data_IF_531205533968
#
_entry.id   IF_531205533968
#
_cell.length_a   1.000
_cell.length_b   1.000
_cell.length_c   1.000
_cell.angle_alpha   90.00
_cell.angle_beta   90.00
_cell.angle_gamma   90.00
#
_symmetry.space_group_name_H-M   'P 1'
#
loop_
_entity.id
_entity.type
_entity.pdbx_description
1 polymer ?
#
# COMPACT_ATOMS: atom_id res chain seq x y z
N UNK A 1 -14.02 2.75 -31.05
CA UNK A 1 -12.83 3.20 -31.86
C UNK A 1 -11.58 2.97 -30.81
N UNK A 2 -10.38 2.43 -31.78
CA UNK A 2 -9.04 2.14 -30.80
C UNK A 2 -8.73 3.49 -31.49
N UNK A 3 -7.64 4.42 -30.76
CA UNK A 3 -6.92 5.06 -31.32
C UNK A 3 -4.99 4.90 -30.74
N UNK A 4 -4.42 5.44 -31.70
CA UNK A 4 -3.30 5.46 -31.08
C UNK A 4 -2.61 6.64 -31.08
N UNK A 5 -1.66 6.22 -29.52
CA UNK A 5 -1.30 7.56 -28.32
C UNK A 5 -0.06 8.01 -29.02
N UNK A 6 0.36 9.40 -29.65
CA UNK A 6 1.39 9.10 -30.17
C UNK A 6 1.85 10.49 -29.58
N UNK A 7 1.50 11.32 -28.16
CA UNK A 7 2.03 12.02 -27.08
C UNK A 7 0.76 12.77 -26.83
N UNK A 8 1.66 12.63 -25.55
CA UNK A 8 0.66 12.79 -24.34
C UNK A 8 1.30 14.23 -23.42
N UNK A 9 0.79 15.25 -22.66
CA UNK A 9 0.77 15.91 -21.71
C UNK A 9 0.42 16.01 -20.71
N UNK A 10 0.96 15.94 -19.58
CA UNK A 10 0.92 15.90 -18.38
C UNK A 10 0.94 17.56 -17.81
N UNK A 11 -0.19 17.48 -16.23
CA UNK A 11 0.43 18.75 -15.38
C UNK A 11 1.58 18.56 -14.93
N UNK A 12 2.92 19.50 -14.45
CA UNK A 12 3.86 19.30 -13.54
C UNK A 12 3.62 20.22 -11.98
N UNK A 13 3.54 19.59 -11.29
CA UNK A 13 2.94 20.06 -9.85
C UNK A 13 3.88 20.74 -9.66
N UNK A 14 4.41 21.94 -9.30
CA UNK A 14 5.00 23.20 -8.82
C UNK A 14 6.25 22.18 -7.50
N UNK A 15 7.33 23.01 -7.66
CA UNK A 15 7.73 22.59 -6.77
C UNK A 15 7.81 22.32 -5.09
N UNK A 16 7.21 21.75 -4.81
CA UNK A 16 6.08 21.43 -3.22
C UNK A 16 7.68 21.17 -2.13
N UNK A 17 7.74 21.77 -1.43
CA UNK A 17 8.98 21.51 -0.30
C UNK A 17 8.01 20.57 0.47
N UNK A 18 7.90 19.36 -0.03
CA UNK A 18 7.67 17.97 0.05
C UNK A 18 8.84 17.97 1.50
N UNK A 19 9.07 18.59 2.84
CA UNK A 19 9.20 18.00 3.76
C UNK A 19 8.32 16.97 3.59
N UNK A 20 8.73 15.61 3.39
CA UNK A 20 8.45 14.65 3.55
C UNK A 20 8.21 14.21 5.07
N UNK A 21 7.60 14.87 6.37
CA UNK A 21 7.89 15.21 7.81
C UNK A 21 8.36 14.17 8.47
N UNK A 22 7.88 12.91 8.00
CA UNK A 22 8.38 11.40 8.55
C UNK A 22 7.91 10.46 7.53
N UNK A 23 9.48 9.98 6.40
CA UNK A 23 9.39 9.00 5.56
C UNK A 23 9.81 7.94 6.88
N UNK A 24 8.77 7.13 6.96
CA UNK A 24 8.81 5.60 7.53
C UNK A 24 9.72 4.22 6.74
N UNK A 25 10.32 3.55 6.90
CA UNK A 25 10.74 2.76 6.97
C UNK A 25 10.53 1.25 8.12
N UNK A 26 9.52 1.03 8.12
CA UNK A 26 9.40 -0.26 9.42
C UNK A 26 9.64 -1.81 8.76
N UNK A 27 10.13 -2.32 9.69
CA UNK A 27 10.28 -3.64 9.16
C UNK A 27 10.16 -4.62 10.69
N UNK A 28 9.56 -5.01 10.66
CA UNK A 28 9.53 -6.36 11.83
C UNK A 28 8.73 -7.88 11.96
N UNK A 29 9.12 -8.78 12.59
CA UNK A 29 9.07 -10.06 12.38
C UNK A 29 7.65 -10.11 12.64
N UNK A 30 6.68 -10.51 11.69
CA UNK A 30 5.52 -11.00 12.15
C UNK A 30 5.00 -12.38 12.56
N UNK A 31 4.57 -12.32 13.43
CA UNK A 31 3.92 -13.40 14.69
C UNK A 31 2.79 -13.60 14.65
N UNK A 32 1.79 -14.09 15.03
CA UNK A 32 0.17 -14.28 15.29
C UNK A 32 0.13 -13.42 16.63
N UNK A 33 0.70 -13.19 17.24
CA UNK A 33 0.75 -12.14 18.65
C UNK A 33 1.00 -10.50 18.11
N UNK A 34 1.93 -10.67 16.95
CA UNK A 34 2.03 -8.54 16.85
C UNK A 34 1.10 -8.32 15.28
N UNK A 35 1.01 -9.62 14.47
CA UNK A 35 0.61 -9.15 12.72
C UNK A 35 -0.59 -8.51 13.10
N UNK A 36 -1.55 -9.30 14.02
CA UNK A 36 -3.18 -8.90 13.74
C UNK A 36 -3.98 -7.38 14.50
N UNK A 37 -2.50 -7.09 15.51
CA UNK A 37 -2.95 -5.76 16.03
C UNK A 37 -2.26 -4.75 15.08
N UNK A 38 -1.18 -4.67 14.42
CA UNK A 38 -0.66 -4.37 13.74
C UNK A 38 -1.51 -3.81 12.45
N UNK A 39 -2.18 -5.03 11.93
CA UNK A 39 -3.35 -4.35 10.79
C UNK A 39 -4.53 -4.01 10.93
N UNK A 40 -4.83 -4.38 12.75
CA UNK A 40 -6.02 -3.39 13.28
C UNK A 40 -5.50 -1.54 13.05
N UNK A 41 -4.26 -1.59 14.03
CA UNK A 41 -3.78 -0.15 13.84
C UNK A 41 -3.86 0.33 12.84
N UNK A 42 -3.30 -0.14 11.56
CA UNK A 42 -3.44 0.52 10.01
C UNK A 42 -4.85 0.74 9.35
N UNK A 43 -5.93 -0.25 10.14
CA UNK A 43 -7.88 0.04 8.82
C UNK A 43 -7.71 1.04 10.00
N UNK A 44 -7.55 1.53 11.64
CA UNK A 44 -8.13 2.14 12.49
C UNK A 44 -7.79 3.91 12.33
N UNK A 45 -6.18 3.70 11.28
CA UNK A 45 -5.47 4.82 11.36
C UNK A 45 -5.25 5.34 10.16
N UNK A 46 -6.40 4.43 8.86
CA UNK A 46 -6.23 4.79 7.82
C UNK A 46 -5.59 6.26 7.18
N UNK A 47 -6.38 7.47 7.76
CA UNK A 47 -6.46 8.43 7.36
C UNK A 47 -4.88 9.25 7.54
N UNK A 48 -4.22 8.51 8.23
CA UNK A 48 -2.94 9.29 9.21
C UNK A 48 -2.26 8.32 8.62
N UNK A 49 -2.60 7.64 8.10
CA UNK A 49 -0.99 7.44 6.83
C UNK A 49 -1.39 6.99 5.31
N UNK A 50 -0.39 7.01 4.49
CA UNK A 50 -0.04 7.16 3.41
C UNK A 50 1.33 6.64 2.56
N UNK A 51 1.25 5.31 1.75
CA UNK A 51 2.05 5.03 0.95
C UNK A 51 2.15 3.22 0.78
N UNK A 52 3.37 2.48 0.51
CA UNK A 52 2.39 0.89 0.35
C UNK A 52 3.38 0.34 1.69
N UNK A 53 2.20 -0.97 2.24
CA UNK A 53 2.34 -1.67 2.88
C UNK A 53 2.73 -2.86 2.51
N UNK A 54 4.00 -3.44 2.50
CA UNK A 54 4.13 -4.73 1.76
C UNK A 54 4.32 -5.64 3.19
N UNK A 55 3.19 -7.02 3.30
CA UNK A 55 3.55 -7.60 4.13
C UNK A 55 3.96 -9.24 3.36
N UNK A 56 4.92 -9.84 3.56
CA UNK A 56 5.77 -10.82 3.01
C UNK A 56 5.53 -11.69 4.55
N UNK A 57 5.60 -13.48 4.58
CA UNK A 57 4.80 -14.15 5.19
C UNK A 57 5.74 -14.18 7.06
N UNK A 58 6.45 -13.57 7.17
CA UNK A 58 7.84 -13.23 8.11
C UNK A 58 7.89 -12.09 8.48
N UNK A 59 7.75 -10.45 7.57
CA UNK A 59 8.24 -9.84 7.30
C UNK A 59 7.34 -8.74 7.37
N UNK A 60 6.58 -7.49 8.49
CA UNK A 60 5.97 -6.51 7.77
C UNK A 60 6.72 -5.55 7.12
N UNK A 61 6.73 -5.14 6.18
CA UNK A 61 7.64 -3.72 5.76
C UNK A 61 6.49 -2.65 5.73
N UNK A 62 6.98 -1.72 5.53
CA UNK A 62 5.61 -0.76 5.78
C UNK A 62 6.77 0.58 5.33
N UNK A 63 6.49 1.42 3.69
CA UNK A 63 7.38 2.74 3.49
C UNK A 63 6.21 3.30 3.20
N UNK A 64 6.31 4.65 4.14
CA UNK A 64 5.36 5.69 4.19
C UNK A 64 6.37 7.14 3.99
N UNK A 65 5.25 7.94 3.45
CA UNK A 65 5.34 9.32 3.46
C UNK A 65 5.02 9.89 4.35
N UNK A 66 3.78 9.74 5.53
CA UNK A 66 3.40 10.46 6.76
C UNK A 66 2.67 9.08 7.24
N UNK A 67 3.44 8.85 8.37
CA UNK A 67 3.05 7.74 9.09
C UNK A 67 2.44 8.84 10.91
N UNK A 68 1.81 7.80 11.27
CA UNK A 68 1.30 8.37 12.93
C UNK A 68 1.63 7.47 13.27
N UNK A 69 2.42 8.55 14.36
CA UNK A 69 3.63 8.15 15.63
C UNK A 69 3.27 7.07 16.26
N UNK A 70 2.04 6.89 16.33
CA UNK A 70 1.52 4.86 17.14
C UNK A 70 1.80 3.75 16.50
N UNK A 71 2.22 3.70 14.91
CA UNK A 71 2.50 2.86 13.90
C UNK A 71 4.12 2.70 14.17
N UNK A 72 4.63 4.26 14.44
CA UNK A 72 6.28 3.55 14.73
C UNK A 72 6.57 3.56 15.57
N UNK A 73 6.01 3.67 16.92
CA UNK A 73 5.95 3.27 18.32
C UNK A 73 5.48 1.73 18.58
N UNK A 74 4.46 1.14 17.51
CA UNK A 74 4.17 -0.05 17.62
C UNK A 74 5.24 -0.80 17.06
N UNK A 75 5.65 -0.65 15.84
CA UNK A 75 7.00 -1.07 15.37
C UNK A 75 8.42 -1.18 16.25
N UNK A 76 8.26 0.28 16.71
CA UNK A 76 9.72 0.14 17.68
C UNK A 76 9.83 -1.19 18.70
N UNK A 77 8.34 -0.64 19.91
CA UNK A 77 8.37 -1.90 20.48
C UNK A 77 7.74 -3.08 20.48
N UNK A 78 7.90 -3.77 18.75
CA UNK A 78 8.25 -5.27 18.58
C UNK A 78 9.98 -5.26 18.08
N UNK A 79 10.65 -4.63 18.81
CA UNK A 79 12.32 -4.80 19.07
C UNK A 79 12.51 -4.90 17.73
N UNK A 80 12.50 -3.78 16.51
CA UNK A 80 12.51 -3.38 15.92
C UNK A 80 13.39 -1.96 15.12
N UNK A 81 13.80 -1.40 13.62
CA UNK A 81 13.70 -0.43 13.25
C UNK A 81 12.69 0.26 12.65
N UNK A 82 12.32 0.92 13.08
CA UNK A 82 11.44 2.56 12.25
C UNK A 82 12.14 3.38 11.81
N UNK A 83 13.03 3.83 10.74
CA UNK A 83 13.76 4.92 10.43
C UNK A 83 12.66 6.06 10.04
N UNK A 84 12.86 7.15 10.75
CA UNK A 84 12.16 8.35 10.58
C UNK A 84 13.08 9.34 9.64
N UNK A 85 12.53 9.88 8.60
CA UNK A 85 13.31 10.73 8.06
C UNK A 85 12.71 12.02 7.70
N UNK A 86 13.12 13.42 7.45
CA UNK A 86 13.03 14.04 6.58
C UNK A 86 13.99 14.32 5.04
N UNK A 87 13.43 13.97 4.08
CA UNK A 87 13.75 14.94 2.43
C UNK A 87 13.52 15.54 2.26
N UNK A 88 14.46 16.26 1.27
CA UNK A 88 14.09 17.80 1.17
C UNK A 88 13.24 17.67 -0.63
N UNK A 89 13.14 16.83 -1.16
CA UNK A 89 12.18 16.66 -2.20
C UNK A 89 11.60 15.51 -2.65
N UNK A 90 10.79 15.38 -2.97
CA UNK A 90 10.53 14.17 -3.84
C UNK A 90 11.35 13.03 -4.23
N UNK A 91 11.96 13.43 -5.18
CA UNK A 91 13.10 12.76 -6.00
C UNK A 91 14.02 12.37 -4.97
N UNK A 92 14.44 12.39 -3.78
CA UNK A 92 14.98 12.39 -2.56
C UNK A 92 14.12 10.94 -1.64
N UNK A 93 12.93 11.09 -1.83
CA UNK A 93 12.55 10.03 -1.57
C UNK A 93 12.24 9.24 -2.48
N UNK A 94 12.08 9.13 -3.81
CA UNK A 94 12.08 7.99 -4.51
C UNK A 94 13.36 7.05 -5.09
N UNK A 95 14.42 8.42 -5.24
CA UNK A 95 15.66 7.43 -5.39
C UNK A 95 15.95 6.76 -4.02
N UNK A 96 15.74 7.24 -2.87
CA UNK A 96 15.72 6.21 -1.97
C UNK A 96 15.12 5.02 -0.99
N UNK A 97 13.56 5.22 -1.29
CA UNK A 97 12.74 3.97 -1.00
C UNK A 97 12.42 3.65 -2.49
N UNK A 98 11.95 4.12 -3.15
CA UNK A 98 11.17 3.33 -4.21
C UNK A 98 12.31 2.69 -5.09
N UNK A 99 12.88 3.01 -5.81
CA UNK A 99 14.00 2.57 -6.53
C UNK A 99 14.70 1.42 -6.05
N UNK A 100 14.90 1.36 -5.28
CA UNK A 100 15.59 0.18 -3.88
C UNK A 100 14.08 -0.79 -3.60
N UNK A 101 13.14 -0.57 -4.13
CA UNK A 101 12.20 -1.24 -3.97
C UNK A 101 11.42 -2.26 -4.93
N UNK A 102 11.81 -1.62 -6.19
CA UNK A 102 11.52 -1.93 -7.72
C UNK A 102 11.42 -3.35 -7.82
N UNK A 103 10.61 -3.93 -8.03
CA UNK A 103 10.35 -5.48 -8.60
C UNK A 103 11.03 -5.92 -10.13
N UNK A 104 11.82 -6.90 -10.11
CA UNK A 104 12.17 -7.57 -11.01
C UNK A 104 11.25 -7.51 -12.41
N UNK A 105 11.47 -7.94 -13.65
CA UNK A 105 10.67 -8.31 -14.21
C UNK A 105 10.73 -9.80 -15.17
N UNK A 106 10.14 -9.85 -16.11
CA UNK A 106 10.29 -11.46 -16.15
C UNK A 106 9.40 -12.27 -15.33
N UNK A 107 9.11 -12.14 -14.52
CA UNK A 107 8.37 -13.56 -13.34
C UNK A 107 7.01 -13.40 -13.86
N UNK A 108 6.52 -14.77 -14.07
CA UNK A 108 5.66 -15.31 -14.36
C UNK A 108 4.46 -14.82 -13.53
N UNK A 109 3.57 -14.01 -13.21
CA UNK A 109 3.16 -13.48 -12.11
C UNK A 109 1.38 -13.55 -12.58
N UNK A 110 0.72 -13.90 -11.58
CA UNK A 110 -1.27 -13.53 -11.92
C UNK A 110 -0.78 -13.00 -10.62
N UNK A 111 -1.92 -11.87 -11.10
CA UNK A 111 -2.44 -10.06 -10.68
C UNK A 111 -3.64 -10.03 -10.51
N UNK A 112 -4.33 -10.16 -9.23
CA UNK A 112 -5.41 -9.75 -9.16
C UNK A 112 -4.93 -8.32 -7.93
N UNK A 113 -6.76 -7.41 -8.41
CA UNK A 113 -6.42 -6.29 -7.60
C UNK A 113 -8.38 -5.62 -7.03
N UNK A 114 -8.18 -4.95 -5.89
CA UNK A 114 -9.69 -4.78 -5.11
C UNK A 114 -8.89 -3.31 -4.83
N UNK A 115 -10.10 -2.30 -5.12
CA UNK A 115 -10.30 -0.85 -4.66
C UNK A 115 -11.15 -0.86 -3.06
N UNK A 116 -10.88 -0.40 -2.09
CA UNK A 116 -11.69 -0.75 -1.01
C UNK A 116 -11.81 0.66 -0.67
N UNK A 117 -13.52 1.11 -1.08
CA UNK A 117 -14.01 1.94 -0.47
C UNK A 117 -14.05 2.79 0.93
N UNK A 118 -13.83 3.60 0.81
CA UNK A 118 -13.35 4.81 2.18
C UNK A 118 -14.84 4.28 2.99
N UNK A 119 -16.38 3.86 2.41
CA UNK A 119 -17.13 3.68 3.44
C UNK A 119 -16.87 2.74 4.25
N UNK A 120 -16.04 1.56 3.91
CA UNK A 120 -16.09 0.58 4.81
C UNK A 120 -14.68 0.97 6.00
N UNK A 121 -13.90 2.36 6.17
CA UNK A 121 -13.39 2.71 6.84
C UNK A 121 -14.42 3.77 7.66
N UNK A 122 -15.50 3.98 7.69
CA UNK A 122 -16.50 4.93 8.45
C UNK A 122 -17.08 4.54 9.72
N UNK A 123 -17.23 2.94 9.06
CA UNK A 123 -18.16 2.14 10.56
C UNK A 123 -17.28 1.05 11.53
N UNK A 124 -17.37 1.13 12.31
CA UNK A 124 -16.74 -0.08 13.23
C UNK A 124 -16.89 -1.69 12.57
N UNK A 125 -18.24 -2.02 12.11
CA UNK A 125 -18.94 -2.99 11.47
C UNK A 125 -17.81 -2.78 10.20
N UNK A 126 -17.38 -2.20 9.37
CA UNK A 126 -17.11 -2.08 8.47
C UNK A 126 -15.23 -2.43 8.62
N UNK A 127 -14.97 -1.86 9.25
CA UNK A 127 -13.52 -2.01 9.68
C UNK A 127 -12.78 -3.42 10.35
N UNK A 128 -14.54 -4.19 10.85
CA UNK A 128 -14.17 -5.26 12.12
C UNK A 128 -14.39 -6.45 10.61
N UNK A 129 -14.71 -6.26 9.49
CA UNK A 129 -15.23 -7.28 8.56
C UNK A 129 -14.31 -7.03 7.77
N UNK A 130 -13.11 -5.96 7.26
CA UNK A 130 -12.07 -5.96 7.01
C UNK A 130 -10.58 -6.53 7.57
N UNK A 131 -10.38 -6.04 8.74
CA UNK A 131 -9.38 -6.74 9.85
C UNK A 131 -9.49 -8.64 9.92
N UNK A 132 -10.85 -8.65 9.99
CA UNK A 132 -11.09 -10.51 9.71
C UNK A 132 -10.65 -10.74 8.27
N UNK A 133 -10.95 -10.18 6.86
CA UNK A 133 -10.49 -10.49 5.74
C UNK A 133 -9.24 -10.63 5.95
N UNK A 134 -8.25 -9.46 5.86
CA UNK A 134 -6.83 -9.21 6.11
C UNK A 134 -6.33 -10.29 7.42
N UNK A 135 -6.85 -10.88 8.83
CA UNK A 135 -6.67 -12.00 9.56
C UNK A 135 -6.57 -12.96 8.59
N UNK A 136 -7.88 -13.51 8.36
CA UNK A 136 -7.80 -15.20 7.67
C UNK A 136 -6.80 -14.96 6.54
N UNK A 137 -6.85 -13.96 5.68
CA UNK A 137 -5.90 -13.74 4.57
C UNK A 137 -4.37 -14.11 5.50
N UNK A 138 -3.91 -13.34 6.09
CA UNK A 138 -2.44 -13.59 6.99
C UNK A 138 -2.58 -15.32 7.30
N UNK A 139 -3.36 -15.66 7.94
CA UNK A 139 -3.52 -16.83 8.63
C UNK A 139 -3.34 -18.24 8.08
N UNK A 140 -4.36 -18.14 6.65
CA UNK A 140 -4.60 -19.12 5.58
C UNK A 140 -4.11 -19.41 4.60
N UNK A 141 -3.17 -18.49 4.29
CA UNK A 141 -3.00 -18.15 2.53
C UNK A 141 -1.32 -17.77 2.27
N UNK A 142 -0.92 -17.37 3.42
CA UNK A 142 0.44 -16.93 2.99
C UNK A 142 0.82 -16.44 1.91
N UNK A 143 -0.37 -15.39 1.45
CA UNK A 143 -0.03 -14.55 0.36
C UNK A 143 0.72 -13.48 0.56
N UNK A 144 1.54 -13.10 -0.41
CA UNK A 144 2.44 -11.98 0.06
C UNK A 144 1.86 -10.22 -0.25
N UNK A 145 1.05 -9.62 0.79
CA UNK A 145 -0.01 -8.77 0.19
C UNK A 145 0.65 -7.57 -0.08
N UNK A 146 0.32 -6.82 -0.63
CA UNK A 146 0.60 -5.14 -1.04
C UNK A 146 -0.66 -4.63 -0.33
N UNK A 147 -0.67 -3.41 0.24
CA UNK A 147 -2.17 -2.44 0.62
C UNK A 147 -1.26 -0.87 -0.27
N UNK A 148 -1.54 -0.60 -0.59
CA UNK A 148 -1.68 1.22 -1.10
C UNK A 148 -2.92 2.21 -0.88
N UNK A 149 -2.01 2.93 -0.18
CA UNK A 149 -2.59 4.06 0.41
C UNK A 149 -2.48 5.15 -1.02
N UNK A 150 -2.74 4.85 -2.24
CA UNK A 150 -2.43 6.05 -3.41
C UNK A 150 -2.86 6.91 -4.00
N UNK A 151 -4.85 5.87 -3.68
CA UNK A 151 -5.82 6.61 -4.60
C UNK A 151 -5.95 7.98 -4.67
N UNK A 152 -6.81 8.72 -5.71
CA UNK A 152 -6.78 10.25 -5.50
C UNK A 152 -8.20 10.47 -4.83
N UNK A 153 -8.27 10.11 -3.42
CA UNK A 153 -9.44 9.83 -2.69
C UNK A 153 -9.35 11.36 -2.35
N UNK A 154 -7.88 12.24 -1.85
CA UNK A 154 -8.21 13.96 -1.33
C UNK A 154 -8.51 14.50 -3.08
N UNK A 155 -8.04 13.80 -4.54
CA UNK A 155 -8.23 15.12 -5.26
C UNK A 155 -9.17 15.72 -5.50
N UNK A 156 -9.82 16.44 -5.82
CA UNK A 156 -11.27 16.99 -6.14
C UNK A 156 -11.10 16.63 -7.72
N UNK A 157 -11.99 15.57 -8.74
CA UNK A 157 -12.41 15.20 -9.31
C UNK A 157 -14.34 16.15 -9.57
N UNK A 158 -13.91 16.46 -11.49
CA UNK A 158 -15.25 16.38 -11.96
C UNK A 158 -15.93 15.29 -12.21
N UNK A 159 -16.76 14.82 -11.89
CA UNK A 159 -17.88 13.24 -12.83
C UNK A 159 -17.93 13.28 -14.21
N UNK A 160 -17.42 12.43 -14.59
CA UNK A 160 -17.51 12.03 -16.35
C UNK A 160 -16.24 12.80 -16.81
N UNK A 161 -15.18 13.73 -16.02
CA UNK A 161 -14.33 14.54 -16.98
C UNK A 161 -13.13 13.10 -17.29
N UNK A 162 -13.13 11.98 -17.09
CA UNK A 162 -12.29 10.71 -17.21
C UNK A 162 -12.46 9.53 -17.23
N UNK A 163 -12.56 9.28 -17.97
CA UNK A 163 -12.97 7.25 -18.43
C UNK A 163 -12.52 6.73 -16.95
N UNK A 164 -11.66 7.40 -15.75
CA UNK A 164 -11.38 6.60 -14.70
C UNK A 164 -12.55 6.08 -14.24
N UNK A 165 -12.66 4.65 -13.47
CA UNK A 165 -13.56 4.20 -12.44
C UNK A 165 -13.66 4.96 -11.26
N UNK A 166 -15.31 5.76 -11.06
CA UNK A 166 -15.44 6.11 -9.88
C UNK A 166 -15.25 5.51 -8.69
N UNK A 167 -15.37 4.45 -8.32
CA UNK A 167 -14.84 3.69 -7.34
C UNK A 167 -13.30 3.79 -6.80
N UNK A 168 -12.50 4.26 -7.51
CA UNK A 168 -11.30 4.73 -7.75
C UNK A 168 -11.12 5.81 -7.11
N UNK A 169 -11.69 6.89 -7.17
CA UNK A 169 -12.01 8.29 -6.82
C UNK A 169 -12.48 7.56 -4.81
N UNK A 170 -13.39 7.05 -4.98
CA UNK A 170 -14.08 6.75 -3.33
C UNK A 170 -13.46 5.63 -2.98
N UNK A 171 -12.35 5.08 -3.57
CA UNK A 171 -11.51 4.39 -2.41
C UNK A 171 -10.50 5.09 -1.65
N UNK A 172 -9.90 4.21 -0.68
CA UNK A 172 -8.43 4.68 0.27
C UNK A 172 -7.71 3.94 -0.24
N UNK A 173 -7.58 2.65 -0.07
CA UNK A 173 -6.68 1.44 -0.11
C UNK A 173 -7.13 0.78 -1.75
N UNK A 174 -5.67 0.63 -2.62
CA UNK A 174 -5.95 -0.54 -3.61
C UNK A 174 -5.29 -1.80 -3.16
N UNK A 175 -5.68 -2.94 -3.02
CA UNK A 175 -4.81 -4.18 -2.36
C UNK A 175 -4.94 -4.87 -3.91
N UNK A 176 -4.02 -4.81 -4.27
CA UNK A 176 -3.18 -5.82 -5.39
C UNK A 176 -3.01 -7.27 -4.60
N UNK A 177 -3.48 -8.43 -4.85
CA UNK A 177 -2.96 -10.02 -4.95
C UNK A 177 -2.08 -10.36 -5.94
N UNK A 178 -0.94 -11.29 -5.78
CA UNK A 178 -0.23 -11.63 -6.40
C UNK A 178 0.20 -12.92 -5.87
N UNK A 179 0.42 -13.45 -7.14
CA UNK A 179 1.11 -15.18 -6.99
C UNK A 179 2.13 -15.11 -8.41
N UNK A 180 3.16 -15.71 -8.04
CA UNK A 180 4.01 -15.98 -8.51
C UNK A 180 4.20 -17.06 -8.95
N UNK A 181 4.80 -17.76 -10.28
CA UNK A 181 5.44 -19.49 -10.78
C UNK A 181 6.37 -19.38 -11.03
N UNK A 182 6.87 -20.54 -10.60
CA UNK A 182 8.40 -20.87 -11.24
C UNK A 182 8.43 -20.83 -12.61
N UNK A 183 9.63 -21.28 -12.93
CA UNK A 183 9.51 -22.34 -14.85
C UNK A 183 9.29 -22.84 -14.30
N UNK A 184 9.33 -24.23 -13.60
CA UNK A 184 9.16 -25.85 -13.11
C UNK A 184 7.89 -25.84 -13.00
N UNK A 185 7.07 -24.93 -12.57
CA UNK A 185 5.86 -24.94 -12.30
C UNK A 185 4.93 -25.80 -13.23
N UNK A 186 3.65 -26.75 -12.51
CA UNK A 186 3.03 -27.50 -13.17
C UNK A 186 1.42 -26.72 -13.24
N UNK A 187 0.36 -27.54 -14.50
CA UNK A 187 -0.75 -26.98 -13.64
C UNK A 187 -1.39 -26.60 -12.67
N UNK A 188 -1.25 -27.72 -12.09
CA UNK A 188 -1.41 -27.82 -10.33
C UNK A 188 -1.19 -26.82 -9.37
N UNK A 189 0.24 -26.00 -9.94
CA UNK A 189 0.60 -24.93 -9.55
C UNK A 189 0.15 -23.45 -9.46
N UNK A 190 -0.43 -23.77 -10.59
CA UNK A 190 -1.22 -22.31 -10.87
C UNK A 190 -2.73 -22.16 -9.98
#
# INVERSE_FOLDING_TARGET
MSGVVLESSMIVESRMSLVVKTSAAISFPQTAGNGVPFLKLLVDRTYRWGGHMKVRSEVAHLLVFYVASAIVDYALAQNRTATVKELPSWLMFLAKYVLAAEAGVGIKTTLGSHLISAKKFSTDSGKAGLLDILTRMVQRFSIKRCIVVGTPFLYNHTEGSTSVTPAWQNALWHMPSLRTFRWNSTAEDM
#
